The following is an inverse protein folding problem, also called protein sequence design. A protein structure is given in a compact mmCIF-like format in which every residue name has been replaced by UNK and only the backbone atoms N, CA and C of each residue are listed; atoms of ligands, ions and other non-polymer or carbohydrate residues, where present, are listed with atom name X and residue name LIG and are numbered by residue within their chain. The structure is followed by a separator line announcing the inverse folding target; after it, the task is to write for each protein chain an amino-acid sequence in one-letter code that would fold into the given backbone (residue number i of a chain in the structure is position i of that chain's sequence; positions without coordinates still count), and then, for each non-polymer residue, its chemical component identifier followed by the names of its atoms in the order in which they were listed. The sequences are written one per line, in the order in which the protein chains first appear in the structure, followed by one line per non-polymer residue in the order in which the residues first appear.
data_IF_780503655987
#
_entry.id   IF_780503655987
#
_cell.length_a   1.000
_cell.length_b   1.000
_cell.length_c   1.000
_cell.angle_alpha   90.00
_cell.angle_beta   90.00
_cell.angle_gamma   90.00
#
_symmetry.space_group_name_H-M   'P 1'
#
loop_
_entity.id
_entity.type
_entity.pdbx_description
1 polymer ?
#
# COMPACT_ATOMS: atom_id res chain seq x y z
N UNK A 1 74.98 44.26 143.05
CA UNK A 1 74.68 42.78 143.68
C UNK A 1 75.39 43.77 145.86
N UNK A 2 74.47 44.11 146.33
CA UNK A 2 75.16 44.09 147.41
C UNK A 2 75.27 42.75 148.05
N UNK A 3 76.57 42.71 148.73
CA UNK A 3 77.02 41.70 149.59
C UNK A 3 76.55 42.17 150.90
N UNK A 4 75.57 41.14 151.53
CA UNK A 4 75.33 40.95 152.26
C UNK A 4 76.00 40.28 153.46
N UNK A 5 76.64 41.29 153.94
CA UNK A 5 78.30 40.86 155.13
C UNK A 5 77.11 40.93 156.31
N UNK A 6 75.88 40.25 156.54
CA UNK A 6 75.22 40.26 157.33
C UNK A 6 75.57 38.64 157.83
N UNK A 7 76.10 38.49 159.29
CA UNK A 7 76.40 36.91 159.73
C UNK A 7 74.98 36.10 159.18
N UNK A 8 74.82 34.50 158.93
CA UNK A 8 73.55 34.30 158.80
C UNK A 8 73.08 34.00 160.29
N UNK A 9 73.97 33.60 160.91
CA UNK A 9 73.72 33.17 162.29
C UNK A 9 74.44 34.55 163.19
N UNK A 10 73.93 35.58 163.53
CA UNK A 10 73.93 36.14 164.68
C UNK A 10 74.36 35.12 166.19
N UNK A 11 73.04 34.67 166.03
CA UNK A 11 73.60 33.86 167.85
C UNK A 11 74.89 32.49 167.57
N UNK A 12 75.48 32.45 166.17
CA UNK A 12 76.32 31.02 166.66
C UNK A 12 77.96 32.31 166.77
N UNK A 13 77.97 33.23 166.59
CA UNK A 13 78.65 34.29 166.43
C UNK A 13 78.98 34.25 167.44
N UNK A 14 77.66 34.91 168.59
CA UNK A 14 77.70 35.01 170.04
C UNK A 14 77.92 33.42 170.89
N UNK A 15 77.69 32.63 170.17
CA UNK A 15 77.98 31.03 170.90
C UNK A 15 79.70 30.99 170.91
N UNK A 16 80.23 31.18 169.48
CA UNK A 16 81.26 31.41 169.52
C UNK A 16 82.11 32.46 170.31
N UNK A 17 82.14 33.51 170.53
CA UNK A 17 82.73 34.41 172.00
C UNK A 17 82.18 34.14 172.75
N UNK A 18 80.90 32.98 173.24
CA UNK A 18 80.81 32.52 174.78
C UNK A 18 81.81 31.72 174.46
N UNK A 19 81.87 30.57 174.20
CA UNK A 19 82.46 29.42 173.95
C UNK A 19 84.18 30.06 174.13
N UNK A 20 84.69 30.70 173.74
CA UNK A 20 86.31 31.26 173.75
C UNK A 20 86.42 32.11 175.50
N UNK A 21 85.23 32.76 175.52
CA UNK A 21 85.72 33.58 177.15
C UNK A 21 85.78 32.52 177.56
N UNK A 22 84.52 31.66 177.97
CA UNK A 22 85.06 29.90 178.74
C UNK A 22 86.41 29.64 178.66
N UNK A 23 86.74 29.12 177.30
CA UNK A 23 88.15 29.04 177.13
C UNK A 23 89.34 29.55 177.60
N UNK A 24 89.32 30.92 177.93
CA UNK A 24 90.05 32.32 178.19
C UNK A 24 90.00 31.89 179.54
N UNK A 25 88.14 31.93 180.83
CA UNK A 25 88.59 31.52 182.10
C UNK A 25 89.02 30.28 182.46
N UNK A 26 88.84 29.33 182.00
CA UNK A 26 89.71 28.06 182.09
C UNK A 26 90.87 27.92 182.23
N UNK A 27 91.96 28.58 181.32
CA UNK A 27 93.11 28.49 181.20
C UNK A 27 93.60 29.69 182.26
N UNK A 28 92.85 30.75 182.59
CA UNK A 28 93.26 32.05 183.02
C UNK A 28 93.15 31.66 184.98
N UNK A 29 92.16 30.67 184.97
CA UNK A 29 91.58 29.62 186.57
C UNK A 29 92.73 28.57 186.67
N UNK A 30 93.54 28.44 186.12
CA UNK A 30 94.52 27.18 186.61
C UNK A 30 93.80 25.75 186.93
N UNK A 31 92.73 25.48 186.75
CA UNK A 31 91.96 24.52 187.12
C UNK A 31 92.46 23.12 186.79
N UNK A 32 92.50 22.17 187.69
CA UNK A 32 92.86 20.54 187.28
C UNK A 32 91.94 20.71 186.04
N UNK A 33 92.66 19.44 184.93
CA UNK A 33 91.82 19.60 183.50
C UNK A 33 91.45 20.35 182.75
N UNK A 34 92.31 21.90 182.87
CA UNK A 34 92.33 23.14 182.03
C UNK A 34 92.91 22.81 180.55
N UNK A 35 93.78 21.97 180.38
CA UNK A 35 94.30 21.83 178.72
C UNK A 35 93.52 20.96 178.12
N UNK A 36 93.22 19.70 178.43
CA UNK A 36 91.84 19.15 177.68
C UNK A 36 90.69 19.62 177.67
N UNK A 37 89.89 20.29 178.37
CA UNK A 37 88.92 21.34 178.35
C UNK A 37 89.23 22.16 177.45
N UNK A 38 90.05 23.17 177.45
CA UNK A 38 90.91 24.15 176.70
C UNK A 38 90.99 23.46 175.05
N UNK A 39 91.29 22.13 175.23
CA UNK A 39 91.96 21.22 173.75
C UNK A 39 90.23 21.20 173.54
N UNK A 40 89.40 20.97 173.59
CA UNK A 40 88.00 20.49 173.28
C UNK A 40 87.40 21.62 173.01
N UNK A 41 87.18 22.47 173.51
CA UNK A 41 86.45 24.02 173.36
C UNK A 41 87.31 24.60 172.44
N UNK A 42 88.68 24.16 171.87
CA UNK A 42 89.10 24.83 170.66
C UNK A 42 88.97 24.05 169.42
N UNK A 43 88.63 22.71 169.81
CA UNK A 43 88.52 21.85 168.83
C UNK A 43 86.60 22.02 168.25
N UNK A 44 86.23 22.34 169.51
CA UNK A 44 84.01 23.46 169.32
C UNK A 44 83.95 24.30 168.77
N UNK A 45 85.48 25.20 169.10
CA UNK A 45 85.31 26.61 168.15
C UNK A 45 85.66 25.90 166.43
N UNK A 46 86.87 25.33 166.25
CA UNK A 46 87.14 24.71 165.09
C UNK A 46 85.67 24.42 164.30
N UNK A 47 85.19 23.24 164.81
CA UNK A 47 84.54 22.41 164.11
C UNK A 47 83.28 23.96 163.94
N UNK A 48 82.67 24.88 164.88
CA UNK A 48 81.83 25.63 164.72
C UNK A 48 81.87 26.29 163.74
N UNK A 49 83.05 27.68 163.48
CA UNK A 49 84.18 27.87 162.65
C UNK A 49 84.07 27.34 161.25
N UNK A 50 84.29 26.23 161.02
CA UNK A 50 83.79 25.29 159.66
C UNK A 50 82.73 24.70 159.23
N UNK A 51 82.02 24.59 160.40
CA UNK A 51 80.42 24.85 160.01
C UNK A 51 80.06 25.68 159.28
N UNK A 52 80.42 27.22 159.98
CA UNK A 52 79.62 28.06 159.26
C UNK A 52 80.56 28.55 157.90
N UNK A 53 81.58 28.56 157.84
CA UNK A 53 82.30 28.81 156.19
C UNK A 53 81.98 27.79 155.46
N UNK A 54 81.67 26.60 155.96
CA UNK A 54 80.94 25.31 154.75
C UNK A 54 79.21 25.81 154.16
N UNK A 55 78.43 26.44 155.88
CA UNK A 55 77.57 27.31 155.54
C UNK A 55 76.99 28.32 154.34
N UNK A 56 78.45 28.94 154.83
CA UNK A 56 78.41 30.43 153.92
C UNK A 56 78.91 29.70 152.30
N UNK A 57 79.66 29.05 152.28
CA UNK A 57 79.85 28.20 150.93
C UNK A 57 78.50 27.72 150.29
N UNK A 58 77.94 26.83 151.35
CA UNK A 58 76.94 26.33 150.74
C UNK A 58 75.84 27.50 150.10
N UNK A 59 75.39 27.59 151.09
CA UNK A 59 74.40 29.31 150.84
C UNK A 59 74.75 30.26 149.41
N UNK A 60 76.32 30.73 149.24
CA UNK A 60 76.80 31.37 148.16
C UNK A 60 76.25 30.78 146.96
N UNK A 61 76.48 29.56 146.79
CA UNK A 61 76.62 28.35 145.73
C UNK A 61 74.72 28.29 145.53
N UNK A 62 74.19 28.42 146.43
CA UNK A 62 72.71 28.31 145.89
C UNK A 62 71.95 29.30 145.69
N UNK A 63 73.05 30.79 145.84
CA UNK A 63 72.45 32.36 145.37
C UNK A 63 72.45 32.00 143.94
N UNK A 64 74.11 31.45 143.83
CA UNK A 64 74.86 31.88 142.37
C UNK A 64 73.79 30.93 141.64
N UNK A 65 73.70 29.53 142.15
CA UNK A 65 72.46 28.15 141.13
C UNK A 65 71.26 29.35 141.14
N UNK A 66 70.44 30.00 142.15
CA UNK A 66 69.25 30.79 142.15
C UNK A 66 69.38 31.59 140.87
N UNK A 67 70.25 32.64 140.82
CA UNK A 67 70.50 33.61 139.92
C UNK A 67 70.50 33.27 138.32
N UNK A 68 71.59 31.97 138.25
CA UNK A 68 72.05 31.62 137.13
C UNK A 68 70.27 30.27 136.88
N UNK A 69 69.63 30.36 137.37
CA UNK A 69 68.50 29.69 137.40
C UNK A 69 67.60 30.36 136.90
N UNK A 70 67.46 31.72 136.75
CA UNK A 70 66.65 32.36 137.35
C UNK A 70 67.23 33.48 135.64
N UNK A 71 67.97 33.40 135.27
CA UNK A 71 69.15 34.02 134.11
C UNK A 71 68.38 33.10 132.87
N UNK A 72 68.55 31.69 132.90
CA UNK A 72 67.78 30.63 132.42
C UNK A 72 66.82 30.70 131.70
N UNK A 73 65.51 31.23 133.20
CA UNK A 73 64.22 30.82 133.10
C UNK A 73 63.87 32.45 132.19
N UNK A 74 64.98 33.65 132.14
CA UNK A 74 64.24 34.54 130.87
C UNK A 74 64.73 34.11 130.16
N UNK A 75 65.76 33.33 129.62
CA UNK A 75 66.18 33.47 127.98
C UNK A 75 65.79 32.45 127.54
N UNK A 76 65.13 31.58 128.14
CA UNK A 76 64.20 30.58 128.29
C UNK A 76 62.90 30.82 127.43
N UNK A 77 62.49 32.01 128.33
CA UNK A 77 60.77 32.61 127.55
C UNK A 77 61.38 33.60 126.58
N UNK A 78 62.18 34.35 126.80
CA UNK A 78 62.55 34.95 125.52
C UNK A 78 62.61 34.41 124.44
N UNK A 79 63.49 33.24 124.19
CA UNK A 79 63.53 32.35 122.98
C UNK A 79 62.28 32.09 122.85
N UNK A 80 60.92 31.60 123.71
CA UNK A 80 59.85 31.08 123.36
C UNK A 80 59.42 31.99 122.76
N UNK A 81 58.93 33.12 123.19
CA UNK A 81 58.46 34.46 122.72
C UNK A 81 58.56 34.96 121.37
N UNK A 82 59.96 34.95 121.25
CA UNK A 82 60.74 35.15 119.73
C UNK A 82 60.51 34.05 118.67
N UNK A 83 60.48 32.45 119.57
CA UNK A 83 59.74 31.63 118.49
C UNK A 83 58.61 31.67 118.30
N UNK A 84 58.00 32.01 119.07
CA UNK A 84 56.55 32.42 119.09
C UNK A 84 55.68 33.44 117.42
N UNK A 85 57.10 34.63 118.00
CA UNK A 85 56.47 35.81 117.39
C UNK A 85 57.05 35.58 115.62
N UNK A 86 58.27 34.47 115.62
CA UNK A 86 58.76 33.89 114.09
C UNK A 86 57.69 32.85 113.34
N UNK A 87 56.89 32.09 114.50
CA UNK A 87 56.24 31.33 113.50
C UNK A 87 54.47 32.27 113.09
N UNK A 88 54.01 32.88 114.56
CA UNK A 88 53.03 33.65 113.94
C UNK A 88 53.70 34.99 112.49
N UNK A 89 54.17 34.67 112.28
CA UNK A 89 55.05 35.99 111.23
C UNK A 89 55.02 34.73 110.14
N UNK A 90 55.55 33.73 110.18
CA UNK A 90 55.52 32.82 108.97
C UNK A 90 54.08 32.00 108.63
N UNK A 91 53.21 32.01 109.45
CA UNK A 91 51.65 31.57 109.25
C UNK A 91 50.72 33.08 108.72
N UNK A 92 51.71 34.23 108.76
CA UNK A 92 50.46 35.54 108.71
C UNK A 92 51.05 35.67 107.02
N UNK A 93 52.50 34.91 107.21
CA UNK A 93 53.05 34.68 105.27
C UNK A 93 52.52 34.22 104.68
N UNK A 94 52.29 32.95 105.27
CA UNK A 94 51.58 31.66 104.43
C UNK A 94 49.98 31.79 103.86
N UNK A 95 49.78 32.60 104.91
CA UNK A 95 47.86 33.22 104.91
C UNK A 95 47.86 34.06 103.75
N UNK A 96 48.40 34.90 103.98
CA UNK A 96 48.55 35.99 102.86
C UNK A 96 48.72 35.68 101.38
N UNK A 97 50.08 34.99 101.04
CA UNK A 97 50.53 33.83 100.23
C UNK A 97 49.52 33.10 99.02
N UNK A 98 48.81 32.01 100.33
CA UNK A 98 47.71 31.10 99.51
C UNK A 98 45.87 32.02 99.14
N UNK A 99 46.58 33.29 100.32
CA UNK A 99 44.61 34.33 99.67
C UNK A 99 45.05 34.76 98.37
N UNK A 100 46.47 35.14 97.91
CA UNK A 100 46.79 36.07 96.76
C UNK A 100 46.58 34.75 95.79
N UNK A 101 47.31 33.62 95.86
CA UNK A 101 47.29 32.80 94.80
C UNK A 101 45.34 32.31 94.95
N UNK A 102 44.52 32.29 96.17
CA UNK A 102 43.10 31.91 95.81
C UNK A 102 42.73 33.09 95.20
N UNK A 103 43.14 34.07 95.13
CA UNK A 103 42.29 35.19 93.83
C UNK A 103 42.66 35.08 92.95
N UNK A 104 44.01 34.78 92.82
CA UNK A 104 44.75 34.91 91.13
C UNK A 104 43.81 33.56 90.46
N UNK A 105 43.72 32.69 91.23
CA UNK A 105 43.08 31.38 90.67
C UNK A 105 41.29 31.80 90.14
N UNK A 106 41.02 32.44 91.14
CA UNK A 106 39.76 32.75 91.09
C UNK A 106 39.28 33.88 89.52
N UNK A 107 40.64 34.97 89.42
CA UNK A 107 40.40 35.73 88.27
C UNK A 107 40.82 34.93 87.06
N UNK A 108 41.48 33.86 87.32
CA UNK A 108 42.36 32.78 85.85
C UNK A 108 40.64 31.87 85.19
N UNK A 109 40.34 31.47 86.41
CA UNK A 109 38.29 30.35 86.18
C UNK A 109 37.70 31.61 85.74
N UNK A 110 37.30 32.31 86.57
CA UNK A 110 36.75 33.76 85.84
C UNK A 110 37.12 34.08 84.23
N UNK A 111 38.49 34.47 83.90
CA UNK A 111 38.68 34.34 82.37
C UNK A 111 38.20 33.09 81.40
N UNK A 112 38.95 32.05 82.32
CA UNK A 112 38.69 30.83 80.93
C UNK A 112 36.76 30.65 80.90
N UNK A 113 35.80 31.02 81.77
CA UNK A 113 34.05 31.20 81.83
C UNK A 113 34.52 31.99 80.88
N UNK A 114 34.48 33.28 80.66
CA UNK A 114 34.40 34.09 79.53
C UNK A 114 34.79 33.56 78.15
N UNK A 115 36.05 32.78 78.17
CA UNK A 115 36.47 32.48 76.82
C UNK A 115 35.46 31.31 76.67
N UNK A 116 35.00 30.46 77.27
CA UNK A 116 33.90 29.17 77.40
C UNK A 116 32.84 29.41 76.81
N UNK A 117 32.19 30.89 77.40
CA UNK A 117 30.91 31.54 76.79
C UNK A 117 31.01 31.85 75.89
N UNK A 118 32.07 32.61 75.69
CA UNK A 118 32.20 33.58 73.72
C UNK A 118 32.61 32.41 73.01
N UNK A 119 33.26 31.12 73.15
CA UNK A 119 33.53 30.24 72.68
C UNK A 119 32.27 29.36 72.04
N UNK A 120 31.31 29.31 72.63
CA UNK A 120 29.82 28.35 72.56
C UNK A 120 28.89 29.49 72.04
N UNK A 121 29.25 30.48 72.33
CA UNK A 121 28.33 31.87 71.32
C UNK A 121 28.73 31.89 70.16
N UNK A 122 30.09 31.60 69.94
CA UNK A 122 30.82 32.04 68.25
C UNK A 122 30.19 30.46 67.49
N UNK A 123 30.82 29.48 68.25
CA UNK A 123 29.92 28.03 67.73
C UNK A 123 28.87 28.00 67.55
N UNK A 124 27.23 28.33 68.21
CA UNK A 124 25.99 28.09 67.98
C UNK A 124 26.05 29.10 66.92
N UNK A 125 26.91 30.56 66.77
CA UNK A 125 26.64 31.14 65.26
C UNK A 125 26.68 30.57 64.51
N UNK A 126 28.07 29.73 64.57
CA UNK A 126 28.76 29.47 63.13
C UNK A 126 27.66 27.85 62.78
N UNK A 127 26.97 27.22 62.99
CA UNK A 127 26.13 25.97 63.23
C UNK A 127 24.93 26.55 62.80
N UNK A 128 23.95 27.77 63.18
CA UNK A 128 23.08 28.36 62.56
C UNK A 128 23.53 28.74 61.08
N UNK A 129 24.61 29.24 60.84
CA UNK A 129 24.97 29.94 59.79
C UNK A 129 24.67 28.94 58.61
N UNK A 130 25.92 27.69 59.01
CA UNK A 130 26.01 25.97 58.49
C UNK A 130 24.64 25.56 57.90
N UNK A 131 23.61 25.53 58.71
CA UNK A 131 22.37 25.29 58.73
C UNK A 131 21.59 25.78 57.85
N UNK A 132 21.48 27.42 57.73
CA UNK A 132 21.20 28.42 56.67
C UNK A 132 21.82 28.24 55.49
N UNK A 133 22.92 27.56 55.45
CA UNK A 133 24.19 27.54 54.26
C UNK A 133 23.35 26.11 53.25
N UNK A 134 22.83 25.04 54.25
CA UNK A 134 22.36 23.91 54.11
C UNK A 134 21.26 23.93 53.24
N UNK A 135 20.46 24.21 54.14
CA UNK A 135 18.96 24.90 53.37
C UNK A 135 18.82 25.61 52.09
N UNK A 136 20.02 26.34 51.95
CA UNK A 136 19.72 27.11 50.63
C UNK A 136 20.56 26.59 49.23
N UNK A 137 22.04 25.71 49.50
CA UNK A 137 22.11 24.81 48.82
C UNK A 137 21.10 24.50 48.38
N UNK A 138 20.44 23.33 49.41
CA UNK A 138 19.60 22.18 48.74
C UNK A 138 18.37 22.77 48.20
N UNK A 139 18.18 23.96 48.56
CA UNK A 139 17.20 24.91 47.54
C UNK A 139 17.35 24.79 46.19
N UNK A 140 18.98 25.55 45.66
CA UNK A 140 19.28 25.66 44.59
C UNK A 140 19.67 24.39 43.77
N UNK A 141 20.31 23.31 44.62
CA UNK A 141 20.20 21.98 43.74
C UNK A 141 18.63 21.80 43.63
N UNK A 142 17.90 21.89 43.87
CA UNK A 142 16.21 21.35 43.66
C UNK A 142 15.93 22.31 42.15
N UNK A 143 15.98 23.89 41.84
CA UNK A 143 16.08 24.32 41.39
C UNK A 143 16.83 23.86 39.89
N UNK A 144 17.91 23.52 39.92
CA UNK A 144 18.59 23.03 39.54
C UNK A 144 18.40 21.69 38.59
N UNK A 145 17.79 20.88 39.74
CA UNK A 145 17.22 19.72 39.14
C UNK A 145 16.18 19.65 38.21
N UNK A 146 15.26 20.89 38.58
CA UNK A 146 13.86 21.29 37.85
C UNK A 146 14.24 21.80 35.95
N UNK A 147 15.38 22.67 36.56
CA UNK A 147 16.23 22.96 34.89
C UNK A 147 16.66 22.00 34.31
N UNK A 148 17.17 20.90 34.65
CA UNK A 148 17.81 19.76 34.03
C UNK A 148 16.49 18.86 33.46
N UNK A 149 15.49 18.41 34.66
CA UNK A 149 14.21 18.20 34.03
C UNK A 149 13.60 18.74 32.37
N UNK A 150 13.26 20.36 32.83
CA UNK A 150 13.02 20.87 31.29
C UNK A 150 14.03 21.09 30.57
N UNK A 151 15.53 21.39 30.30
CA UNK A 151 16.32 20.93 29.55
C UNK A 151 16.05 19.26 28.54
N UNK A 152 15.72 18.59 29.38
CA UNK A 152 16.06 17.24 28.39
C UNK A 152 14.26 17.04 27.83
N UNK A 153 12.83 17.57 28.48
CA UNK A 153 11.90 17.25 27.91
C UNK A 153 11.72 18.31 27.06
N UNK A 154 12.15 19.69 26.74
CA UNK A 154 12.94 20.36 25.33
C UNK A 154 13.46 19.79 24.04
N UNK A 155 14.84 19.39 24.82
CA UNK A 155 15.68 18.22 23.96
C UNK A 155 14.86 16.62 23.46
N UNK A 156 14.07 16.00 24.18
CA UNK A 156 12.90 15.40 23.82
C UNK A 156 11.94 15.30 22.44
N UNK A 157 11.40 16.48 22.84
CA UNK A 157 10.71 17.68 21.95
C UNK A 157 11.31 17.70 20.60
N UNK A 158 12.17 18.25 20.74
CA UNK A 158 13.53 18.57 19.68
C UNK A 158 13.44 17.37 18.76
N UNK A 159 14.19 16.21 19.13
CA UNK A 159 14.09 15.07 18.42
C UNK A 159 12.79 14.73 18.06
N UNK A 160 12.03 14.69 18.44
CA UNK A 160 10.41 13.97 17.93
C UNK A 160 10.15 14.93 16.59
N UNK A 161 10.18 16.29 16.65
CA UNK A 161 10.26 17.02 15.57
C UNK A 161 11.05 17.19 14.36
N UNK A 162 12.17 16.45 15.46
CA UNK A 162 13.44 16.00 14.05
C UNK A 162 12.43 15.05 12.91
N UNK A 163 12.28 13.69 13.86
CA UNK A 163 12.03 12.66 13.07
C UNK A 163 10.85 12.81 12.32
N UNK A 164 9.80 13.49 12.92
CA UNK A 164 8.55 13.76 12.04
C UNK A 164 9.37 14.57 10.67
N UNK A 165 10.01 15.76 10.95
CA UNK A 165 10.75 16.48 9.76
C UNK A 165 11.75 15.76 8.56
N UNK A 166 11.92 14.40 9.05
CA UNK A 166 12.75 13.66 8.54
C UNK A 166 11.54 12.41 7.94
N UNK A 167 10.46 12.35 8.23
CA UNK A 167 9.52 11.33 7.89
C UNK A 167 8.55 12.41 6.67
N UNK A 168 8.42 13.36 7.49
CA UNK A 168 7.83 14.30 6.30
C UNK A 168 8.57 14.42 4.94
N UNK A 169 9.83 14.27 5.19
CA UNK A 169 11.04 14.82 3.79
C UNK A 169 10.81 13.37 2.58
N UNK A 170 11.18 12.16 3.81
CA UNK A 170 10.81 11.21 2.93
C UNK A 170 9.96 10.85 2.14
N UNK A 171 8.21 10.76 2.83
CA UNK A 171 7.30 10.86 1.87
C UNK A 171 7.12 11.54 0.63
N UNK A 172 7.88 13.03 1.03
CA UNK A 172 8.00 14.38 -0.03
C UNK A 172 8.78 13.49 -1.53
N UNK A 173 9.93 12.54 -1.07
CA UNK A 173 10.92 12.11 -2.15
C UNK A 173 9.72 10.91 -2.68
N UNK A 174 9.49 10.05 -1.83
CA UNK A 174 8.63 8.92 -2.60
C UNK A 174 7.45 9.54 -3.15
N UNK A 175 6.59 10.81 -3.17
CA UNK A 175 5.62 11.13 -3.74
C UNK A 175 6.29 12.07 -4.93
N UNK A 176 7.38 12.48 -4.69
CA UNK A 176 8.20 12.97 -5.94
C UNK A 176 8.43 12.41 -6.71
N UNK A 177 9.21 10.53 -6.23
CA UNK A 177 9.61 9.52 -7.55
C UNK A 177 8.21 8.55 -8.04
N UNK A 178 7.08 8.86 -7.22
CA UNK A 178 5.53 8.57 -7.88
C UNK A 178 5.30 9.25 -8.84
N UNK A 179 5.01 10.72 -8.93
CA UNK A 179 5.06 11.97 -10.01
C UNK A 179 5.50 11.22 -11.26
N UNK A 180 7.22 11.55 -10.78
CA UNK A 180 8.22 11.21 -12.16
C UNK A 180 7.93 9.69 -12.63
N UNK A 181 7.51 8.61 -12.26
CA UNK A 181 7.21 7.54 -12.70
C UNK A 181 5.61 7.75 -13.79
N UNK A 182 4.82 8.41 -13.06
CA UNK A 182 3.27 8.73 -13.34
C UNK A 182 3.83 9.19 -15.01
N UNK A 183 4.62 10.60 -14.77
CA UNK A 183 5.04 11.17 -16.03
C UNK A 183 5.64 10.63 -16.99
N UNK A 184 6.69 9.64 -16.50
CA UNK A 184 7.20 8.52 -17.26
C UNK A 184 5.86 7.48 -18.16
N UNK A 185 5.56 6.82 -17.48
CA UNK A 185 4.42 6.55 -17.74
C UNK A 185 3.30 6.59 -19.23
N UNK A 186 3.10 8.28 -18.39
CA UNK A 186 2.01 9.11 -19.65
C UNK A 186 2.88 9.15 -20.71
N UNK A 187 4.12 9.48 -20.80
CA UNK A 187 4.88 9.73 -22.04
C UNK A 187 4.48 8.57 -22.82
N UNK A 188 5.55 7.12 -22.11
CA UNK A 188 5.45 6.16 -22.82
C UNK A 188 3.62 5.87 -23.78
N UNK A 189 2.37 5.88 -23.17
CA UNK A 189 1.38 5.59 -23.12
C UNK A 189 0.75 6.61 -24.68
N UNK A 190 1.28 7.85 -24.61
CA UNK A 190 1.31 8.69 -25.33
C UNK A 190 1.85 8.27 -26.63
N UNK A 191 2.96 7.83 -26.95
CA UNK A 191 3.93 7.18 -27.84
C UNK A 191 3.13 5.99 -28.60
N UNK A 192 3.31 5.04 -27.41
CA UNK A 192 2.52 3.85 -27.33
C UNK A 192 1.23 4.14 -28.37
N UNK A 193 0.31 5.18 -27.76
CA UNK A 193 -1.31 5.63 -28.73
C UNK A 193 -1.17 6.07 -30.05
N UNK A 194 0.13 6.82 -30.55
CA UNK A 194 0.60 7.72 -31.81
C UNK A 194 0.87 6.23 -32.77
N UNK A 195 1.68 5.45 -32.22
CA UNK A 195 2.25 4.17 -33.02
C UNK A 195 0.93 3.36 -33.63
N UNK A 196 0.00 3.11 -32.32
CA UNK A 196 -1.09 2.14 -32.53
C UNK A 196 -1.84 2.93 -33.84
N UNK A 197 -2.28 4.53 -33.44
CA UNK A 197 -2.94 4.81 -34.59
C UNK A 197 -2.27 4.97 -36.20
N UNK A 198 -0.81 5.13 -36.40
CA UNK A 198 -0.33 4.99 -37.32
C UNK A 198 -0.29 3.51 -38.05
N UNK A 199 -0.22 2.61 -37.37
CA UNK A 199 -0.60 1.01 -37.65
C UNK A 199 -1.96 0.90 -37.75
N UNK A 200 -2.93 1.71 -37.32
CA UNK A 200 -4.50 1.59 -37.80
C UNK A 200 -4.32 2.13 -38.83
N UNK A 201 -3.80 3.04 -39.40
CA UNK A 201 -4.16 4.12 -40.73
C UNK A 201 -3.58 3.42 -41.56
N UNK A 202 -2.60 2.23 -41.53
CA UNK A 202 -1.78 1.76 -42.52
C UNK A 202 -2.75 0.30 -42.65
N UNK A 203 -3.16 0.06 -41.82
CA UNK A 203 -4.02 -1.39 -41.82
C UNK A 203 -5.22 -0.82 -42.75
N UNK A 204 -6.14 0.32 -42.33
CA UNK A 204 -7.28 0.55 -42.74
C UNK A 204 -7.08 1.07 -44.40
N UNK A 205 -5.46 1.48 -45.00
CA UNK A 205 -4.81 1.69 -46.44
C UNK A 205 -4.97 0.62 -46.76
N UNK A 206 -4.25 -0.67 -45.93
CA UNK A 206 -4.02 -1.92 -46.98
C UNK A 206 -5.45 -2.45 -47.24
N UNK A 207 -6.46 -2.48 -46.56
CA UNK A 207 -7.42 -3.62 -46.62
C UNK A 207 -8.46 -2.43 -47.45
N UNK A 208 -8.34 -1.26 -47.61
CA UNK A 208 -8.91 -0.43 -48.98
C UNK A 208 -8.26 -0.61 -50.31
N UNK A 209 -7.05 -0.86 -50.19
CA UNK A 209 -6.19 -1.30 -51.06
C UNK A 209 -6.70 -2.79 -51.47
N UNK A 210 -6.93 -3.21 -50.76
CA UNK A 210 -7.74 -5.14 -50.69
C UNK A 210 -8.85 -4.81 -51.68
N UNK A 211 -9.82 -4.09 -50.82
CA UNK A 211 -11.18 -4.38 -51.53
C UNK A 211 -10.99 -3.52 -52.69
N UNK A 212 -10.34 -2.30 -53.21
CA UNK A 212 -10.24 -1.92 -54.34
C UNK A 212 -9.90 -2.89 -55.34
N UNK A 213 -8.57 -3.77 -54.73
CA UNK A 213 -8.26 -4.88 -55.70
C UNK A 213 -9.10 -5.99 -56.27
N UNK A 214 -10.13 -6.40 -55.01
CA UNK A 214 -11.42 -7.66 -55.47
C UNK A 214 -12.35 -6.90 -56.10
N UNK A 215 -12.36 -5.82 -55.86
CA UNK A 215 -13.85 -4.82 -57.08
C UNK A 215 -13.37 -4.88 -58.37
N UNK A 216 -11.29 -4.21 -58.28
CA UNK A 216 -11.13 -4.46 -60.09
C UNK A 216 -11.36 -5.85 -60.36
N UNK A 217 -10.54 -7.08 -59.45
CA UNK A 217 -10.95 -8.84 -59.98
C UNK A 217 -12.28 -9.19 -60.58
N UNK A 218 -13.15 -8.63 -59.70
CA UNK A 218 -14.82 -8.90 -60.08
C UNK A 218 -15.41 -8.11 -61.40
N UNK A 219 -14.86 -6.78 -61.52
CA UNK A 219 -14.66 -6.09 -62.52
C UNK A 219 -14.14 -7.04 -63.73
N UNK A 220 -12.78 -7.56 -63.85
CA UNK A 220 -12.39 -7.99 -64.61
C UNK A 220 -12.80 -9.24 -65.23
N UNK A 221 -13.65 -10.23 -64.20
CA UNK A 221 -13.98 -11.53 -64.29
C UNK A 221 -15.22 -11.13 -64.70
N UNK A 222 -16.25 -9.94 -65.05
CA UNK A 222 -17.66 -9.82 -65.18
C UNK A 222 -17.24 -9.21 -66.95
N UNK A 223 -16.25 -8.51 -67.63
CA UNK A 223 -15.67 -8.47 -68.59
C UNK A 223 -15.38 -9.24 -69.48
N UNK A 224 -14.62 -10.33 -68.85
CA UNK A 224 -14.10 -11.21 -69.14
C UNK A 224 -15.40 -12.51 -69.84
N UNK A 225 -16.27 -12.46 -68.71
CA UNK A 225 -17.17 -13.38 -68.94
C UNK A 225 -18.52 -12.79 -69.93
N UNK A 226 -18.40 -11.34 -70.03
CA UNK A 226 -19.55 -10.64 -70.90
C UNK A 226 -18.63 -10.60 -72.79
N UNK A 227 -17.03 -10.78 -72.63
CA UNK A 227 -16.42 -11.26 -73.69
C UNK A 227 -16.58 -12.02 -74.18
N UNK A 228 -16.44 -13.47 -73.17
CA UNK A 228 -17.24 -14.72 -74.04
C UNK A 228 -18.41 -14.96 -74.00
N UNK A 229 -19.30 -14.44 -73.56
CA UNK A 229 -20.75 -14.55 -74.45
C UNK A 229 -20.73 -13.39 -75.76
N UNK A 230 -20.07 -12.52 -75.62
CA UNK A 230 -19.85 -11.59 -76.91
C UNK A 230 -19.79 -12.64 -78.68
N UNK A 231 -17.92 -13.64 -77.69
CA UNK A 231 -17.77 -14.05 -78.47
C UNK A 231 -18.44 -15.34 -78.92
N UNK A 232 -19.17 -15.83 -78.51
CA UNK A 232 -19.75 -17.09 -78.57
C UNK A 232 -21.43 -16.77 -79.36
N UNK A 233 -21.96 -15.11 -79.08
CA UNK A 233 -23.01 -14.72 -79.99
C UNK A 233 -22.64 -14.06 -81.36
N UNK A 234 -21.18 -13.98 -81.47
CA UNK A 234 -20.42 -13.63 -83.27
C UNK A 234 -20.71 -15.44 -83.45
N UNK A 235 -20.03 -15.80 -82.91
CA UNK A 235 -19.95 -17.37 -83.55
C UNK A 235 -21.31 -18.03 -84.07
N UNK A 236 -22.15 -17.71 -82.85
CA UNK A 236 -23.82 -18.34 -83.42
C UNK A 236 -24.44 -16.88 -84.72
N UNK A 237 -23.93 -16.05 -84.80
CA UNK A 237 -24.21 -15.28 -85.64
C UNK A 237 -23.69 -15.80 -87.07
N UNK A 238 -22.37 -16.10 -86.96
CA UNK A 238 -21.49 -16.38 -88.33
C UNK A 238 -22.52 -17.56 -88.87
N UNK A 239 -22.43 -18.92 -87.93
CA UNK A 239 -23.13 -20.09 -88.35
C UNK A 239 -24.68 -19.99 -88.86
N UNK A 240 -25.35 -19.21 -88.23
CA UNK A 240 -26.53 -18.12 -88.42
C UNK A 240 -26.26 -17.69 -89.74
N UNK A 241 -25.24 -17.18 -90.19
CA UNK A 241 -24.94 -16.41 -91.64
C UNK A 241 -24.89 -17.35 -92.47
N UNK A 242 -23.74 -18.90 -92.63
CA UNK A 242 -23.50 -19.45 -92.95
C UNK A 242 -24.84 -20.45 -93.49
N UNK A 243 -25.23 -20.89 -92.89
CA UNK A 243 -26.88 -21.79 -93.03
C UNK A 243 -27.44 -20.25 -93.88
N UNK A 244 -27.32 -19.06 -94.07
CA UNK A 244 -28.46 -18.47 -94.56
C UNK A 244 -28.17 -18.68 -96.39
N UNK A 245 -26.92 -18.63 -96.31
CA UNK A 245 -26.26 -18.51 -97.56
C UNK A 245 -26.49 -20.13 -98.34
N UNK A 246 -25.98 -21.35 -97.39
CA UNK A 246 -27.08 -22.37 -98.16
C UNK A 246 -28.35 -22.53 -98.08
N UNK A 247 -29.11 -22.09 -97.64
CA UNK A 247 -30.53 -21.55 -98.16
C UNK A 247 -31.04 -20.89 -99.20
N UNK A 248 -29.99 -19.94 -99.42
CA UNK A 248 -29.94 -19.29 -100.55
C UNK A 248 -29.50 -20.13 -101.42
N UNK A 249 -28.41 -20.98 -101.54
CA UNK A 249 -27.88 -21.74 -102.55
C UNK A 249 -29.30 -23.01 -102.94
N UNK A 250 -29.78 -23.69 -101.85
CA UNK A 250 -30.69 -23.93 -102.33
C UNK A 250 -32.13 -23.51 -102.76
N UNK A 251 -32.40 -22.44 -102.66
CA UNK A 251 -33.55 -21.46 -103.20
C UNK A 251 -33.51 -21.21 -104.52
N UNK A 252 -31.74 -21.24 -105.25
CA UNK A 252 -31.46 -21.13 -106.54
C UNK A 252 -31.60 -22.41 -107.01
N UNK A 253 -31.05 -23.25 -106.42
CA UNK A 253 -31.58 -24.50 -107.09
C UNK A 253 -32.80 -24.83 -107.34
N UNK A 254 -33.59 -24.79 -106.54
CA UNK A 254 -34.97 -24.79 -106.82
C UNK A 254 -36.17 -23.83 -107.48
N UNK A 255 -35.33 -22.61 -107.82
CA UNK A 255 -35.78 -22.05 -109.28
C UNK A 255 -35.67 -22.15 -110.09
N UNK A 256 -33.86 -22.77 -110.55
CA UNK A 256 -33.84 -23.57 -111.64
C UNK A 256 -34.53 -24.71 -111.95
N UNK A 257 -34.75 -25.47 -110.78
CA UNK A 257 -35.57 -26.77 -111.29
C UNK A 257 -37.19 -26.82 -111.37
N UNK A 258 -37.89 -24.88 -111.05
CA UNK A 258 -38.96 -25.05 -111.14
C UNK A 258 -39.06 -24.21 -112.34
N UNK A 259 -38.17 -23.78 -113.19
CA UNK A 259 -38.33 -23.26 -114.79
C UNK A 259 -38.24 -24.23 -115.52
N UNK A 260 -37.41 -25.47 -114.80
CA UNK A 260 -37.15 -26.38 -115.89
C UNK A 260 -38.46 -27.54 -115.85
N UNK A 261 -39.53 -27.42 -115.13
CA UNK A 261 -41.05 -27.62 -115.07
C UNK A 261 -42.08 -26.94 -115.80
N UNK A 262 -41.81 -25.61 -115.55
CA UNK A 262 -42.50 -24.52 -116.25
C UNK A 262 -42.36 -24.61 -117.50
N UNK A 263 -41.06 -24.47 -118.32
CA UNK A 263 -41.00 -25.37 -119.74
C UNK A 263 -41.16 -25.78 -120.23
N UNK A 264 -41.29 -27.46 -119.18
CA UNK A 264 -42.37 -28.92 -119.80
C UNK A 264 -43.42 -28.84 -119.88
N UNK A 265 -43.68 -27.83 -118.63
CA UNK A 265 -45.05 -27.83 -118.82
C UNK A 265 -46.18 -26.73 -120.21
N UNK A 266 -45.63 -25.59 -120.27
CA UNK A 266 -45.74 -25.37 -121.62
C UNK A 266 -45.71 -26.00 -122.93
N UNK A 267 -44.84 -26.93 -122.86
CA UNK A 267 -44.06 -27.71 -124.04
C UNK A 267 -45.86 -28.95 -124.01
N UNK A 268 -46.11 -29.00 -123.04
CA UNK A 268 -47.30 -30.20 -123.01
C UNK A 268 -48.57 -29.26 -123.42
N UNK A 269 -49.11 -28.39 -123.05
CA UNK A 269 -49.79 -27.72 -122.55
C UNK A 269 -49.86 -27.56 -124.58
N UNK A 270 -48.82 -27.22 -125.53
CA UNK A 270 -49.16 -27.07 -126.77
C UNK A 270 -49.14 -27.86 -127.57
N UNK A 271 -48.40 -29.03 -127.07
CA UNK A 271 -48.62 -30.35 -127.64
C UNK A 271 -50.35 -30.94 -127.53
N UNK A 272 -51.13 -30.65 -126.62
CA UNK A 272 -52.28 -30.95 -126.24
C UNK A 272 -53.25 -30.38 -127.15
N UNK A 273 -53.26 -28.40 -126.76
CA UNK A 273 -53.57 -27.63 -127.96
C UNK A 273 -53.53 -28.12 -129.06
N UNK A 274 -52.63 -28.48 -130.13
CA UNK A 274 -52.53 -28.78 -131.58
C UNK A 274 -53.77 -30.30 -131.61
N UNK A 275 -53.67 -31.03 -130.51
CA UNK A 275 -54.35 -32.59 -130.42
C UNK A 275 -55.86 -32.08 -130.15
N UNK A 276 -56.27 -31.09 -129.42
CA UNK A 276 -57.76 -30.90 -129.31
C UNK A 276 -58.30 -30.15 -130.66
N UNK A 277 -57.43 -29.63 -131.43
CA UNK A 277 -57.74 -28.63 -132.64
C UNK A 277 -58.15 -29.51 -134.09
N UNK A 278 -57.45 -30.68 -133.48
CA UNK A 278 -57.77 -31.98 -134.61
C UNK A 278 -58.76 -33.08 -134.02
N UNK A 279 -59.27 -33.09 -132.99
CA UNK A 279 -60.08 -34.04 -132.77
C UNK A 279 -61.62 -32.84 -133.09
N UNK A 280 -61.42 -31.49 -132.79
CA UNK A 280 -62.82 -30.85 -133.06
C UNK A 280 -63.17 -30.72 -134.69
N UNK A 281 -61.89 -30.91 -135.38
CA UNK A 281 -61.95 -31.19 -137.03
C UNK A 281 -62.36 -32.52 -137.78
N UNK A 282 -61.98 -33.42 -136.87
CA UNK A 282 -62.57 -34.97 -136.87
C UNK A 282 -63.94 -34.64 -136.38
N UNK A 283 -64.48 -34.02 -135.52
CA UNK A 283 -66.08 -34.31 -135.42
C UNK A 283 -66.89 -33.65 -135.97
N UNK A 284 -65.97 -32.23 -136.93
CA UNK A 284 -66.82 -31.19 -137.52
C UNK A 284 -67.12 -32.32 -138.82
N UNK A 285 -65.71 -33.26 -139.44
CA UNK A 285 -66.10 -33.55 -140.88
C UNK A 285 -67.70 -35.38 -140.32
N UNK A 286 -66.86 -36.08 -138.90
CA UNK A 286 -68.33 -36.97 -138.95
C UNK A 286 -69.82 -36.44 -138.92
N UNK A 287 -69.93 -35.17 -138.38
CA UNK A 287 -71.08 -34.30 -138.33
C UNK A 287 -71.86 -33.92 -139.94
N UNK A 288 -70.76 -33.69 -140.40
CA UNK A 288 -71.35 -33.70 -141.45
C UNK A 288 -71.43 -34.62 -142.68
N UNK A 289 -70.91 -35.96 -142.48
CA UNK A 289 -71.20 -37.02 -143.12
C UNK A 289 -72.21 -38.25 -142.72
N UNK A 290 -72.61 -37.60 -141.56
CA UNK A 290 -74.18 -37.57 -140.87
C UNK A 290 -75.27 -37.45 -141.68
N UNK A 291 -74.89 -35.91 -141.41
CA UNK A 291 -76.21 -35.27 -142.43
C UNK A 291 -76.33 -35.72 -143.61
N UNK A 292 -75.27 -35.85 -144.44
CA UNK A 292 -75.60 -36.54 -145.85
C UNK A 292 -75.80 -37.74 -146.25
N UNK A 293 -75.67 -38.58 -144.92
CA UNK A 293 -76.16 -40.08 -145.00
C UNK A 293 -77.59 -39.53 -145.14
N UNK A 294 -78.36 -39.34 -143.97
CA UNK A 294 -79.63 -38.89 -143.10
C UNK A 294 -80.42 -38.31 -144.63
N UNK A 295 -79.37 -37.24 -145.41
CA UNK A 295 -80.63 -36.37 -146.60
C UNK A 295 -80.90 -37.70 -147.78
N UNK A 296 -80.20 -38.59 -147.52
CA UNK A 296 -80.01 -39.52 -148.61
C UNK A 296 -81.04 -40.27 -148.42
N UNK A 297 -81.35 -41.29 -146.86
CA UNK A 297 -82.09 -41.89 -146.93
C UNK A 297 -83.09 -41.35 -146.71
N UNK A 298 -83.97 -40.07 -146.41
CA UNK A 298 -85.04 -39.78 -146.50
C UNK A 298 -85.12 -39.49 -148.31
N UNK A 299 -84.37 -39.13 -148.89
CA UNK A 299 -84.92 -39.37 -150.49
C UNK A 299 -85.19 -40.56 -150.88
N UNK A 300 -84.48 -41.77 -150.53
CA UNK A 300 -84.72 -42.97 -150.78
C UNK A 300 -85.88 -43.59 -150.15
N UNK A 301 -86.26 -43.02 -149.11
CA UNK A 301 -87.59 -43.67 -148.58
C UNK A 301 -88.83 -42.90 -149.47
N UNK A 302 -88.73 -41.66 -150.08
CA UNK A 302 -89.40 -41.08 -151.03
C UNK A 302 -89.41 -41.66 -152.02
N UNK A 303 -88.65 -42.22 -152.91
CA UNK A 303 -88.62 -42.47 -153.92
C UNK A 303 -89.35 -44.62 -153.61
N UNK A 304 -89.04 -44.74 -152.44
CA UNK A 304 -89.32 -45.97 -151.95
C UNK A 304 -90.94 -45.99 -151.70
N UNK A 305 -91.51 -45.06 -151.30
CA UNK A 305 -93.00 -44.57 -151.14
C UNK A 305 -93.60 -44.48 -152.44
N UNK A 306 -93.50 -43.32 -153.47
CA UNK A 306 -93.51 -43.18 -154.54
C UNK A 306 -93.83 -44.47 -155.57
N UNK A 307 -92.64 -45.35 -155.71
CA UNK A 307 -92.65 -46.75 -156.21
C UNK A 307 -94.16 -47.42 -155.77
N UNK A 308 -93.82 -47.20 -154.55
CA UNK A 308 -95.05 -48.76 -153.93
C UNK A 308 -95.82 -48.01 -154.49
N UNK A 309 -96.80 -47.11 -153.90
CA UNK A 309 -98.07 -46.00 -154.49
C UNK A 309 -98.16 -46.82 -155.98
N UNK A 310 -97.48 -46.23 -156.73
CA UNK A 310 -97.21 -46.58 -158.20
C UNK A 310 -97.58 -48.48 -158.57
N UNK A 311 -97.21 -48.97 -158.18
CA UNK A 311 -97.57 -50.53 -157.71
C UNK A 311 -98.88 -50.67 -157.81
N UNK A 312 -99.32 -50.23 -156.05
CA UNK A 312 -100.83 -50.71 -155.57
C UNK A 312 -101.70 -50.50 -156.69
N UNK A 313 -101.40 -48.91 -157.42
CA UNK A 313 -102.50 -48.56 -158.48
C UNK A 313 -102.71 -49.29 -160.01
N UNK A 314 -100.99 -49.76 -160.07
CA UNK A 314 -101.67 -50.62 -161.40
C UNK A 314 -102.31 -52.10 -161.18
N UNK A 315 -101.83 -52.73 -159.62
CA UNK A 315 -102.70 -53.79 -159.13
C UNK A 315 -104.05 -53.57 -159.01
N UNK A 316 -104.40 -52.50 -158.49
CA UNK A 316 -105.99 -52.52 -158.69
C UNK A 316 -106.72 -52.30 -159.60
N UNK A 317 -106.57 -51.43 -160.66
CA UNK A 317 -106.28 -51.06 -162.06
C UNK A 317 -106.25 -52.66 -163.03
N UNK A 318 -105.45 -53.71 -162.72
CA UNK A 318 -105.38 -54.89 -162.95
C UNK A 318 -106.74 -55.82 -162.69
N UNK A 319 -107.04 -55.67 -161.33
CA UNK A 319 -108.26 -56.65 -160.14
C UNK A 319 -109.46 -55.97 -161.20
N UNK A 320 -109.62 -54.48 -161.19
CA UNK A 320 -110.81 -54.26 -161.73
C UNK A 320 -111.33 -54.69 -163.29
N UNK A 321 -110.21 -54.91 -163.92
CA UNK A 321 -110.30 -54.96 -165.37
C UNK A 321 -110.62 -56.78 -165.18
N UNK A 322 -109.74 -57.31 -164.52
CA UNK A 322 -110.52 -58.69 -164.57
C UNK A 322 -112.01 -58.95 -163.92
N UNK A 323 -112.29 -58.12 -163.34
CA UNK A 323 -113.74 -58.63 -162.88
C UNK A 323 -114.63 -58.11 -164.02
N UNK A 324 -114.06 -56.92 -164.84
CA UNK A 324 -115.12 -56.71 -165.61
C UNK A 324 -115.07 -57.23 -167.14
N UNK A 325 -113.98 -58.30 -167.23
CA UNK A 325 -114.04 -59.76 -167.96
C UNK A 325 -114.86 -60.79 -167.72
N UNK A 326 -114.74 -61.13 -166.22
CA UNK A 326 -115.14 -62.28 -165.60
C UNK A 326 -117.33 -62.02 -165.91
N UNK A 327 -117.18 -61.02 -165.59
CA UNK A 327 -118.84 -60.66 -166.13
C UNK A 327 -119.14 -60.41 -166.95
N UNK A 328 -118.59 -60.16 -168.41
CA UNK A 328 -119.31 -60.39 -170.19
C UNK A 328 -119.08 -61.88 -170.47
N UNK A 329 -118.11 -62.78 -169.84
CA UNK A 329 -118.30 -64.02 -170.08
C UNK A 329 -119.23 -65.45 -169.34
N UNK A 330 -119.85 -64.79 -167.96
CA UNK A 330 -121.01 -65.52 -167.39
C UNK A 330 -122.51 -64.98 -168.63
N UNK A 331 -122.58 -63.72 -168.76
CA UNK A 331 -123.51 -63.36 -169.79
C UNK A 331 -123.22 -64.14 -171.21
N UNK A 332 -122.76 -64.81 -171.72
CA UNK A 332 -122.32 -65.79 -172.49
C UNK A 332 -122.74 -67.00 -172.51
N UNK A 333 -122.83 -67.11 -170.92
CA UNK A 333 -123.37 -68.69 -170.75
C UNK A 333 -124.61 -68.77 -170.35
N UNK A 334 -125.09 -67.51 -170.30
CA UNK A 334 -126.60 -67.91 -169.99
C UNK A 334 -127.31 -67.92 -170.71
N UNK A 335 -126.91 -67.07 -172.15
CA UNK A 335 -127.96 -67.21 -173.07
C UNK A 335 -127.40 -68.69 -174.28
N UNK A 336 -126.97 -69.05 -174.01
CA UNK A 336 -126.67 -70.40 -174.19
C UNK A 336 -127.05 -71.61 -173.48
N UNK A 337 -127.69 -71.77 -172.49
CA UNK A 337 -128.66 -72.84 -171.67
C UNK A 337 -129.62 -72.26 -172.37
N UNK A 338 -130.34 -71.43 -172.09
CA UNK A 338 -132.26 -70.87 -172.44
C UNK A 338 -132.23 -71.81 -173.68
N UNK A 339 -131.71 -71.26 -174.91
CA UNK A 339 -131.84 -72.07 -176.27
C UNK A 339 -132.15 -73.39 -176.51
N UNK A 340 -131.35 -74.32 -175.47
CA UNK A 340 -131.00 -75.83 -175.37
C UNK A 340 -132.36 -76.21 -175.18
N UNK A 341 -132.66 -75.39 -174.05
CA UNK A 341 -133.73 -76.30 -173.41
C UNK A 341 -134.98 -76.31 -173.97
N UNK A 342 -135.07 -75.72 -175.22
CA UNK A 342 -136.86 -75.68 -175.83
C UNK A 342 -136.67 -76.68 -176.79
N UNK A 343 -135.63 -77.66 -176.59
CA UNK A 343 -135.46 -78.68 -177.36
C UNK A 343 -135.04 -80.02 -177.35
N UNK A 344 -135.85 -80.06 -176.00
CA UNK A 344 -135.55 -81.48 -175.04
C UNK A 344 -136.70 -82.34 -175.14
N UNK A 345 -138.22 -81.57 -175.01
CA UNK A 345 -138.93 -82.12 -174.91
C UNK A 345 -140.56 -81.87 -176.10
N UNK A 346 -141.37 -82.64 -176.41
CA UNK A 346 -141.35 -84.15 -176.92
C UNK A 346 -141.15 -85.41 -176.03
N UNK A 347 -141.63 -86.72 -175.91
CA UNK A 347 -141.11 -87.89 -175.48
C UNK A 347 -141.06 -88.24 -174.44
N UNK A 348 -142.41 -88.17 -174.06
CA UNK A 348 -143.08 -88.78 -173.95
C UNK A 348 -144.62 -88.70 -174.21
#
# INVERSE_FOLDING_TARGET
MASRLVPDFSAVLVALEHIKELDKELRDEGVAFSPEASAHLSEITGAVTGLEAEGRTAHELLEVATIENSVLRHEMNLIRDQMSQVIMADVAAARASNAEEIEQLRKDLHHVSQIQESTVSKHDKVKSEIESQTFERDKVKAKHQEVIAALNDERTQKYAMQSHLDQTRQTIEDLKASIASCEHNTMTLQQDLTLEKEDFVKQREDLSKEENEEQIKHQEEALLESRRELDLLRENKRNGNDNLDDLRLQTIQLESSMQRLEASKSHSEKVLEAETKKYQELAAQKLALQKQLHDMNNDFDKVLADLKQKIANIEQNMVAARATRECLQDKFAKIYEVFKVTMRRRQK
#
